data_IF_772200484481
#
_entry.id   IF_772200484481
#
_cell.length_a   1.000
_cell.length_b   1.000
_cell.length_c   1.000
_cell.angle_alpha   90.00
_cell.angle_beta   90.00
_cell.angle_gamma   90.00
#
_symmetry.space_group_name_H-M   'P 1'
#
loop_
_entity.id
_entity.type
_entity.pdbx_description
1 polymer ?
#
# COMPACT_ATOMS: atom_id res chain seq x y z
N UNK A 1 -36.06 10.03 -4.13
CA UNK A 1 -36.30 9.98 -2.46
C UNK A 1 -35.27 9.65 -1.64
N UNK A 2 -34.60 8.35 -1.54
CA UNK A 2 -33.55 7.92 -0.54
C UNK A 2 -32.34 8.71 -0.92
N UNK A 3 -31.67 9.68 -1.92
CA UNK A 3 -30.80 10.50 -1.84
C UNK A 3 -31.11 11.68 -1.11
N UNK A 4 -32.02 12.47 -0.82
CA UNK A 4 -32.59 13.25 -0.50
C UNK A 4 -32.33 13.28 1.30
N UNK A 5 -33.12 12.14 1.59
CA UNK A 5 -33.09 11.33 2.40
C UNK A 5 -31.65 11.49 3.64
N UNK A 6 -30.49 10.75 2.47
CA UNK A 6 -29.34 10.42 2.95
C UNK A 6 -28.41 11.66 2.96
N UNK A 7 -28.89 12.71 2.19
CA UNK A 7 -28.36 14.31 2.03
C UNK A 7 -28.45 14.93 3.50
N UNK A 8 -29.79 14.53 3.91
CA UNK A 8 -30.44 15.63 5.06
C UNK A 8 -29.43 14.98 6.43
N UNK A 9 -29.17 13.48 6.35
CA UNK A 9 -28.61 13.23 7.21
C UNK A 9 -26.88 13.22 7.24
N UNK A 10 -25.82 13.45 6.34
CA UNK A 10 -24.34 13.58 6.35
C UNK A 10 -25.00 14.85 6.90
N UNK A 11 -25.63 15.70 6.49
CA UNK A 11 -25.10 17.49 6.64
C UNK A 11 -25.58 17.50 8.32
N UNK A 12 -26.53 16.91 8.75
CA UNK A 12 -26.99 16.83 10.52
C UNK A 12 -25.67 16.47 10.98
N UNK A 13 -24.87 14.98 10.98
CA UNK A 13 -24.34 14.40 11.41
C UNK A 13 -22.67 15.68 11.08
N UNK A 14 -22.43 16.15 10.05
CA UNK A 14 -20.99 17.16 9.86
C UNK A 14 -21.60 18.15 10.56
N UNK A 15 -22.59 18.53 10.88
CA UNK A 15 -23.21 19.76 12.10
C UNK A 15 -22.96 19.50 13.37
N UNK A 16 -23.58 18.19 13.77
CA UNK A 16 -23.35 17.87 15.04
C UNK A 16 -21.84 18.03 15.42
N UNK A 17 -20.74 16.99 14.59
CA UNK A 17 -19.68 17.01 14.82
C UNK A 17 -18.53 18.52 15.00
N UNK A 18 -19.21 19.66 14.13
CA UNK A 18 -19.10 21.06 14.76
C UNK A 18 -19.17 21.49 15.99
N UNK A 19 -20.28 21.45 16.44
CA UNK A 19 -20.71 21.44 17.32
C UNK A 19 -20.35 21.05 18.78
N UNK A 20 -20.31 19.61 18.57
CA UNK A 20 -19.95 19.13 19.71
C UNK A 20 -18.26 18.94 19.84
N UNK A 21 -17.61 19.26 18.79
CA UNK A 21 -15.88 19.40 19.00
C UNK A 21 -15.58 20.99 19.13
N UNK A 22 -16.43 21.83 19.05
CA UNK A 22 -16.50 23.54 19.47
C UNK A 22 -15.69 23.98 18.37
N UNK A 23 -16.19 23.77 17.37
CA UNK A 23 -14.88 23.87 15.85
C UNK A 23 -15.32 25.19 15.50
N UNK A 24 -16.00 26.26 16.10
CA UNK A 24 -16.34 27.43 16.05
C UNK A 24 -16.49 28.53 16.90
N UNK A 25 -15.89 29.86 16.73
CA UNK A 25 -15.62 30.87 17.87
C UNK A 25 -16.97 31.72 18.03
N UNK A 26 -17.32 32.06 18.93
CA UNK A 26 -18.68 32.96 19.61
C UNK A 26 -17.54 34.08 19.87
N UNK A 27 -18.50 35.05 20.10
CA UNK A 27 -18.58 36.65 20.81
C UNK A 27 -19.94 37.20 21.24
N UNK A 28 -19.80 37.67 22.49
CA UNK A 28 -20.68 38.54 22.83
C UNK A 28 -20.97 39.94 22.41
N UNK A 29 -22.60 40.49 21.74
CA UNK A 29 -22.72 41.43 21.09
C UNK A 29 -24.24 42.00 22.24
N UNK A 30 -23.35 42.91 23.14
CA UNK A 30 -24.50 43.37 24.48
C UNK A 30 -24.67 41.68 25.01
N UNK A 31 -26.10 41.75 24.97
CA UNK A 31 -26.17 40.87 25.93
C UNK A 31 -26.74 39.58 25.10
N UNK A 32 -26.60 39.22 24.11
CA UNK A 32 -26.41 37.71 23.26
C UNK A 32 -24.77 37.12 22.54
N UNK A 33 -25.12 35.91 22.93
CA UNK A 33 -24.03 35.04 21.91
C UNK A 33 -24.08 34.94 20.47
N UNK A 34 -23.42 35.10 19.92
CA UNK A 34 -22.72 35.67 18.39
C UNK A 34 -21.95 34.41 17.44
N UNK A 35 -22.34 34.10 16.96
CA UNK A 35 -20.60 33.53 16.61
C UNK A 35 -19.81 34.42 15.30
N UNK A 36 -18.79 34.34 15.22
CA UNK A 36 -17.98 35.02 15.11
C UNK A 36 -17.20 34.38 14.02
N UNK A 37 -16.91 32.95 14.07
CA UNK A 37 -16.52 31.98 12.81
C UNK A 37 -17.30 30.63 13.20
N UNK A 38 -17.51 30.53 11.74
CA UNK A 38 -18.33 28.85 11.86
C UNK A 38 -17.75 28.66 10.82
N UNK A 39 -17.20 27.05 10.45
CA UNK A 39 -16.74 26.49 9.57
C UNK A 39 -17.68 26.40 8.28
N UNK A 40 -17.71 26.85 7.15
CA UNK A 40 -18.22 26.64 5.67
C UNK A 40 -17.91 24.99 5.49
N UNK A 41 -18.95 24.54 5.54
CA UNK A 41 -18.70 22.75 5.22
C UNK A 41 -19.73 22.66 3.68
N UNK A 42 -18.76 21.75 2.75
CA UNK A 42 -19.51 21.47 1.77
C UNK A 42 -18.90 19.66 1.27
N UNK A 43 -19.94 19.02 1.08
CA UNK A 43 -20.04 17.42 0.73
C UNK A 43 -20.62 17.07 -0.54
N UNK A 44 -19.69 16.04 -1.13
CA UNK A 44 -20.30 15.46 -2.12
C UNK A 44 -19.77 13.85 -2.45
N UNK A 45 -21.19 12.91 -2.57
CA UNK A 45 -20.44 11.47 -2.81
C UNK A 45 -20.19 11.55 -4.65
N UNK A 46 -18.93 10.65 -4.72
CA UNK A 46 -18.69 9.94 -5.56
C UNK A 46 -18.83 8.10 -5.61
N UNK A 47 -19.90 7.95 -6.06
CA UNK A 47 -20.26 6.80 -6.29
C UNK A 47 -19.53 5.99 -7.25
N UNK A 48 -18.62 6.33 -7.95
CA UNK A 48 -18.04 5.57 -9.21
C UNK A 48 -16.38 5.35 -8.30
N UNK A 49 -15.71 6.15 -7.31
CA UNK A 49 -15.17 5.49 -6.45
C UNK A 49 -15.23 5.47 -4.83
N UNK A 50 -16.67 4.84 -4.70
CA UNK A 50 -17.31 4.46 -3.24
C UNK A 50 -17.17 5.56 -2.39
N UNK A 51 -16.57 6.94 -2.36
CA UNK A 51 -16.20 7.98 -1.77
C UNK A 51 -17.11 9.40 -1.71
N UNK A 52 -17.19 9.73 -0.57
CA UNK A 52 -17.69 10.90 0.39
C UNK A 52 -16.63 11.48 0.41
N UNK A 53 -16.77 13.22 -0.22
CA UNK A 53 -16.06 13.88 0.21
C UNK A 53 -16.47 15.18 0.92
N UNK A 54 -15.72 15.36 2.39
CA UNK A 54 -16.36 16.60 3.14
C UNK A 54 -14.90 17.59 2.91
N UNK A 55 -15.38 18.74 2.54
CA UNK A 55 -14.62 20.45 2.82
C UNK A 55 -15.24 20.88 3.82
N UNK A 56 -13.79 21.43 4.71
CA UNK A 56 -14.28 22.48 5.71
C UNK A 56 -13.19 23.53 4.98
N UNK A 57 -13.41 24.80 4.69
CA UNK A 57 -12.72 25.86 4.31
C UNK A 57 -12.29 26.42 5.49
N UNK A 58 -10.57 26.58 5.08
CA UNK A 58 -9.92 27.01 6.27
C UNK A 58 -9.75 28.86 6.32
N UNK A 59 -10.61 29.52 7.44
CA UNK A 59 -10.89 30.61 7.45
C UNK A 59 -9.26 31.17 8.13
N UNK A 60 -8.37 31.96 7.99
CA UNK A 60 -7.39 32.16 8.74
C UNK A 60 -7.60 32.87 10.28
N UNK A 61 -8.71 31.98 10.71
CA UNK A 61 -8.33 31.56 12.52
C UNK A 61 -7.84 30.38 12.55
N UNK A 62 -7.30 30.43 13.89
CA UNK A 62 -6.43 28.70 14.28
C UNK A 62 -7.56 28.07 14.72
N UNK A 63 -8.27 27.46 14.15
CA UNK A 63 -9.47 26.22 14.43
C UNK A 63 -8.43 25.08 14.17
N UNK A 64 -7.71 24.06 14.84
CA UNK A 64 -7.46 22.80 14.26
C UNK A 64 -8.42 21.62 13.94
N UNK A 65 -8.31 21.94 12.43
CA UNK A 65 -9.59 20.76 12.21
C UNK A 65 -8.47 19.54 11.79
N UNK A 66 -7.07 19.48 11.77
CA UNK A 66 -6.32 17.97 12.09
C UNK A 66 -6.77 17.29 13.06
N UNK A 67 -6.96 16.24 12.98
CA UNK A 67 -6.96 15.06 13.60
C UNK A 67 -8.72 14.65 14.37
N UNK A 68 -9.63 15.30 13.16
CA UNK A 68 -10.94 15.46 13.47
C UNK A 68 -11.46 14.33 12.84
N UNK A 69 -10.77 13.93 12.12
CA UNK A 69 -11.45 12.85 11.15
C UNK A 69 -11.35 11.33 11.51
N UNK A 70 -11.10 11.01 12.39
CA UNK A 70 -11.43 9.62 13.32
C UNK A 70 -12.50 10.03 13.65
N UNK A 71 -12.92 11.37 14.52
CA UNK A 71 -14.65 11.65 15.55
C UNK A 71 -15.50 11.72 13.67
N UNK A 72 -15.32 12.46 13.06
CA UNK A 72 -16.30 12.84 11.67
C UNK A 72 -16.85 11.48 11.14
N UNK A 73 -15.90 9.93 10.87
CA UNK A 73 -15.49 9.01 10.02
C UNK A 73 -16.71 8.07 11.54
N UNK A 74 -16.24 8.23 12.23
CA UNK A 74 -17.15 7.04 13.44
C UNK A 74 -18.54 8.05 13.85
N UNK A 75 -18.61 8.87 13.85
CA UNK A 75 -20.19 9.43 13.67
C UNK A 75 -20.81 8.95 12.39
N UNK A 76 -20.54 8.68 11.28
CA UNK A 76 -21.18 8.24 10.36
C UNK A 76 -21.09 6.73 9.62
N UNK A 77 -19.61 6.07 10.58
CA UNK A 77 -20.11 4.88 10.93
C UNK A 77 -19.55 3.93 9.60
N UNK A 78 -18.38 5.33 9.42
CA UNK A 78 -17.93 4.87 8.53
C UNK A 78 -16.28 5.23 8.52
N UNK A 79 -15.08 4.63 7.16
CA UNK A 79 -14.04 4.54 7.47
C UNK A 79 -13.18 6.48 6.50
N UNK A 80 -12.44 6.87 7.37
CA UNK A 80 -11.49 7.57 6.91
C UNK A 80 -10.60 7.18 6.07
N UNK A 81 -10.88 7.31 4.56
CA UNK A 81 -9.53 7.20 3.32
C UNK A 81 -8.46 7.85 3.61
N UNK A 82 -8.57 8.66 3.41
CA UNK A 82 -7.33 10.19 3.26
C UNK A 82 -7.89 11.20 3.82
N UNK A 83 -6.67 12.34 4.17
CA UNK A 83 -7.29 13.24 4.13
C UNK A 83 -6.24 14.22 3.50
N UNK A 84 -6.97 15.65 2.59
CA UNK A 84 -6.25 16.61 2.03
C UNK A 84 -6.27 17.52 2.43
N UNK A 85 -4.98 18.33 2.46
CA UNK A 85 -4.88 19.90 2.53
C UNK A 85 -4.32 20.72 1.57
N UNK A 86 -5.01 21.25 1.27
CA UNK A 86 -5.44 22.33 -0.16
C UNK A 86 -5.43 23.71 0.22
N UNK A 87 -4.64 24.53 -0.13
CA UNK A 87 -4.88 25.79 -0.24
C UNK A 87 -6.42 26.01 0.01
N UNK A 88 -6.24 27.16 1.24
CA UNK A 88 -7.81 27.45 1.83
C UNK A 88 -9.03 26.27 2.31
N UNK A 89 -8.79 25.22 2.37
CA UNK A 89 -9.79 24.13 2.76
C UNK A 89 -8.83 22.68 2.74
N UNK A 90 -9.13 21.94 4.39
CA UNK A 90 -9.29 20.30 4.45
C UNK A 90 -10.28 19.84 3.83
N UNK A 91 -10.34 18.46 3.22
CA UNK A 91 -10.67 17.57 2.68
C UNK A 91 -11.02 16.43 3.26
N UNK A 92 -12.03 15.69 3.67
CA UNK A 92 -12.01 14.04 4.12
C UNK A 92 -12.75 13.43 3.17
N UNK A 93 -11.65 12.08 3.11
CA UNK A 93 -12.20 11.59 1.71
C UNK A 93 -12.53 10.26 2.87
N UNK A 94 -14.04 9.88 2.79
CA UNK A 94 -14.63 8.92 3.78
C UNK A 94 -15.13 7.67 2.91
N UNK A 95 -15.03 6.46 3.18
CA UNK A 95 -15.75 5.77 2.68
C UNK A 95 -17.16 5.45 2.61
N UNK A 96 -17.90 5.10 1.13
CA UNK A 96 -19.04 5.43 1.30
C UNK A 96 -19.91 4.07 1.91
N UNK A 97 -19.38 3.29 1.25
CA UNK A 97 -20.01 1.73 1.90
C UNK A 97 -18.47 0.79 1.81
N UNK A 98 -18.53 -0.76 2.37
CA UNK A 98 -17.89 -1.04 2.96
C UNK A 98 -17.04 -2.14 2.12
N UNK A 99 -15.70 -1.85 1.49
CA UNK A 99 -15.28 -2.59 0.34
C UNK A 99 -15.25 -3.69 0.44
N UNK A 100 -15.83 -4.33 -0.86
CA UNK A 100 -15.49 -5.83 -0.37
C UNK A 100 -14.26 -6.46 -1.33
N UNK A 101 -14.13 -7.25 -0.53
CA UNK A 101 -12.82 -8.44 -1.19
C UNK A 101 -13.31 -8.29 -3.14
N UNK A 102 -11.85 -8.30 -3.47
CA UNK A 102 -12.36 -9.26 -4.74
C UNK A 102 -12.33 -10.82 -4.89
N UNK A 103 -13.30 -11.52 -5.54
CA UNK A 103 -13.69 -13.09 -5.47
C UNK A 103 -12.69 -13.16 -6.65
N UNK A 104 -12.12 -14.24 -6.61
CA UNK A 104 -11.08 -15.35 -7.97
C UNK A 104 -11.51 -16.57 -7.96
N UNK A 105 -12.25 -17.08 -8.77
CA UNK A 105 -12.73 -18.18 -8.77
C UNK A 105 -12.29 -19.21 -9.94
N UNK A 106 -11.27 -18.08 -10.81
CA UNK A 106 -10.06 -19.01 -11.85
C UNK A 106 -8.85 -18.01 -12.25
N UNK A 107 -7.81 -18.10 -12.90
CA UNK A 107 -6.72 -17.18 -13.04
C UNK A 107 -7.19 -15.98 -14.40
N UNK A 108 -8.54 -16.72 -15.08
CA UNK A 108 -8.90 -15.34 -15.81
C UNK A 108 -9.64 -14.26 -14.83
N UNK A 109 -9.85 -14.36 -13.52
CA UNK A 109 -10.97 -13.36 -12.57
C UNK A 109 -9.82 -12.63 -12.35
N UNK A 110 -8.51 -12.41 -12.49
CA UNK A 110 -7.40 -11.59 -11.82
C UNK A 110 -7.56 -10.62 -12.75
N UNK A 111 -7.81 -9.78 -12.54
CA UNK A 111 -7.96 -7.94 -12.72
C UNK A 111 -6.30 -7.94 -13.51
N UNK A 112 -6.05 -7.11 -14.77
CA UNK A 112 -4.79 -6.78 -15.40
C UNK A 112 -4.75 -7.12 -16.74
N UNK A 113 -3.94 -6.70 -17.90
CA UNK A 113 -3.62 -7.37 -19.22
C UNK A 113 -2.51 -6.95 -19.25
N UNK A 114 -1.80 -7.49 -20.30
CA UNK A 114 0.04 -7.57 -20.70
C UNK A 114 0.09 -5.95 -21.38
N UNK A 115 1.26 -5.37 -20.27
CA UNK A 115 1.87 -4.04 -20.53
C UNK A 115 0.89 -3.29 -19.43
N UNK A 116 -0.12 -3.60 -18.86
CA UNK A 116 -0.46 -2.06 -18.15
C UNK A 116 0.31 -2.39 -16.60
N UNK A 117 0.42 -1.39 -16.03
CA UNK A 117 1.39 -1.10 -14.97
C UNK A 117 0.59 -1.05 -13.64
N UNK A 118 -0.92 -1.97 -13.53
CA UNK A 118 -1.79 -1.44 -12.98
C UNK A 118 -2.27 -2.94 -12.11
N UNK A 119 -1.95 -2.79 -10.61
CA UNK A 119 -2.68 -4.35 -10.29
C UNK A 119 -3.44 -3.74 -9.18
N UNK A 120 -4.70 -4.61 -9.59
CA UNK A 120 -6.14 -4.33 -9.04
C UNK A 120 -6.41 -4.82 -7.50
N UNK A 121 -5.72 -4.51 -6.11
CA UNK A 121 -6.31 -4.83 -5.32
C UNK A 121 -7.59 -5.13 -4.01
N UNK A 122 -8.54 -4.57 -4.97
CA UNK A 122 -9.79 -4.39 -4.56
C UNK A 122 -10.57 -3.57 -5.99
N UNK A 123 -11.91 -3.39 -5.82
CA UNK A 123 -12.88 -3.03 -7.02
C UNK A 123 -12.17 -1.64 -6.96
N UNK A 124 -11.67 -0.83 -5.49
CA UNK A 124 -11.97 1.33 -5.60
C UNK A 124 -10.21 1.13 -5.16
N UNK A 125 -9.02 0.05 -5.26
CA UNK A 125 -8.01 -0.03 -4.45
C UNK A 125 -7.26 -0.34 -5.59
N UNK A 126 -6.32 0.43 -5.98
CA UNK A 126 -5.14 0.10 -7.19
C UNK A 126 -4.02 0.66 -6.79
N UNK A 127 -3.12 -0.38 -7.75
CA UNK A 127 -1.70 0.05 -7.20
C UNK A 127 -0.81 -0.30 -8.36
N UNK A 128 0.29 1.06 -8.78
CA UNK A 128 0.47 1.42 -10.22
C UNK A 128 1.72 0.80 -9.42
N UNK A 129 2.53 -0.21 -10.01
CA UNK A 129 4.27 -0.38 -9.53
C UNK A 129 5.27 0.15 -10.00
N UNK A 130 5.14 0.55 -11.38
CA UNK A 130 6.08 1.75 -11.62
C UNK A 130 5.72 3.23 -11.22
N UNK A 131 4.80 3.36 -10.24
CA UNK A 131 4.79 4.53 -9.92
C UNK A 131 4.55 4.60 -8.11
N UNK A 132 4.40 3.37 -7.53
CA UNK A 132 4.80 3.01 -6.31
C UNK A 132 5.32 2.14 -6.53
N UNK A 133 7.14 1.61 -6.44
CA UNK A 133 7.83 0.91 -6.15
C UNK A 133 8.04 -0.07 -5.31
N UNK A 134 8.12 -1.51 -5.53
CA UNK A 134 8.28 -2.48 -4.39
C UNK A 134 6.82 -2.64 -2.95
N UNK A 135 7.06 -3.66 -2.74
CA UNK A 135 6.12 -3.63 -1.75
C UNK A 135 6.50 -4.41 -0.65
N UNK A 136 5.82 -4.45 0.32
CA UNK A 136 5.85 -5.08 1.83
C UNK A 136 4.41 -5.81 2.27
N UNK A 137 4.93 -6.34 2.43
CA UNK A 137 3.57 -7.52 2.35
C UNK A 137 4.01 -8.52 4.49
N UNK A 138 3.43 -7.72 5.63
CA UNK A 138 3.63 -8.20 7.07
C UNK A 138 2.29 -8.92 7.22
N UNK A 139 2.34 -9.99 7.74
CA UNK A 139 0.97 -10.85 8.18
C UNK A 139 1.90 -12.18 9.22
N UNK A 140 0.88 -12.17 10.40
CA UNK A 140 0.96 -13.63 11.50
C UNK A 140 0.46 -14.87 10.73
N UNK A 141 1.25 -16.03 11.24
CA UNK A 141 0.50 -17.04 10.93
C UNK A 141 -0.95 -17.35 10.58
N UNK A 142 -1.54 -17.71 9.36
CA UNK A 142 -2.97 -17.91 9.13
C UNK A 142 -3.24 -16.21 8.68
N UNK A 143 -2.81 -15.35 8.50
CA UNK A 143 -3.07 -13.74 8.35
C UNK A 143 -3.71 -13.98 6.57
N UNK A 144 -3.95 -14.85 6.05
CA UNK A 144 -3.40 -15.04 4.66
C UNK A 144 -2.17 -14.65 3.76
N UNK A 145 -1.47 -14.10 4.34
CA UNK A 145 -0.44 -13.82 3.73
C UNK A 145 0.12 -14.66 2.47
N UNK A 146 0.44 -16.13 2.77
CA UNK A 146 0.75 -16.67 1.26
C UNK A 146 -0.77 -15.87 -0.03
N UNK A 147 -1.62 -16.34 0.48
CA UNK A 147 -2.72 -15.80 -0.17
C UNK A 147 -2.39 -15.09 -1.15
N UNK A 148 -2.61 -14.03 -0.30
CA UNK A 148 -2.45 -12.83 -1.00
C UNK A 148 -1.29 -12.24 -1.59
N UNK A 149 -0.07 -12.80 -1.47
CA UNK A 149 1.00 -13.04 -1.87
C UNK A 149 1.17 -13.52 -3.34
N UNK A 150 0.50 -14.84 -3.56
CA UNK A 150 0.06 -15.71 -4.49
C UNK A 150 -0.83 -14.63 -5.84
N UNK A 151 -1.78 -13.87 -5.15
CA UNK A 151 -2.20 -13.05 -5.77
C UNK A 151 -1.93 -12.19 -6.54
N UNK A 152 -0.89 -10.88 -6.06
CA UNK A 152 -0.18 -10.19 -6.50
C UNK A 152 0.83 -10.45 -7.09
N UNK A 153 1.63 -11.94 -6.97
CA UNK A 153 2.51 -12.67 -8.51
C UNK A 153 1.47 -12.65 -9.45
N UNK A 154 0.53 -13.56 -9.80
CA UNK A 154 -0.43 -13.36 -10.82
C UNK A 154 -0.53 -12.50 -11.54
N UNK A 155 -1.32 -10.85 -10.39
CA UNK A 155 -1.35 -10.08 -11.24
C UNK A 155 0.07 -9.44 -11.99
N UNK A 156 1.42 -9.62 -11.39
CA UNK A 156 2.17 -8.87 -12.01
C UNK A 156 3.00 -9.67 -13.11
N UNK A 157 2.57 -11.43 -12.88
CA UNK A 157 2.33 -12.09 -14.22
C UNK A 157 1.80 -11.81 -15.54
N UNK A 158 0.28 -11.14 -15.24
CA UNK A 158 -0.72 -10.88 -16.25
C UNK A 158 -0.36 -9.55 -16.77
N UNK A 159 0.44 -8.47 -16.29
CA UNK A 159 1.01 -7.46 -16.68
C UNK A 159 2.51 -7.79 -17.50
N UNK A 160 2.85 -8.96 -17.63
CA UNK A 160 3.70 -9.28 -18.08
C UNK A 160 4.70 -8.86 -17.79
N UNK A 161 5.29 -9.25 -16.09
CA UNK A 161 6.62 -9.08 -14.96
C UNK A 161 7.13 -10.17 -15.22
N UNK A 162 8.55 -10.59 -15.09
CA UNK A 162 8.99 -11.28 -14.75
C UNK A 162 9.58 -11.71 -13.64
N UNK A 163 9.27 -12.46 -12.72
CA UNK A 163 8.97 -12.78 -11.32
C UNK A 163 10.09 -14.19 -10.88
N UNK A 164 11.18 -13.14 -10.14
CA UNK A 164 12.17 -14.25 -9.09
C UNK A 164 11.90 -14.16 -7.49
N UNK A 165 11.20 -15.39 -7.11
CA UNK A 165 10.81 -15.68 -6.21
C UNK A 165 11.94 -16.38 -5.11
N UNK A 166 12.05 -15.94 -4.03
CA UNK A 166 13.52 -16.67 -3.21
C UNK A 166 12.65 -16.87 -2.26
N UNK A 167 12.54 -18.07 -1.66
CA UNK A 167 11.96 -18.82 -0.30
C UNK A 167 12.80 -19.32 -0.11
N UNK A 168 13.44 -18.76 1.13
CA UNK A 168 14.40 -19.60 2.21
C UNK A 168 13.84 -20.25 3.15
N UNK A 169 12.38 -20.23 3.31
CA UNK A 169 11.72 -21.52 4.27
C UNK A 169 11.13 -22.57 3.32
N UNK A 170 11.23 -22.53 2.18
CA UNK A 170 11.03 -23.92 1.13
C UNK A 170 9.09 -24.29 1.91
N UNK A 171 8.58 -23.23 1.25
CA UNK A 171 7.37 -23.60 1.20
C UNK A 171 6.79 -24.43 0.14
N UNK A 172 6.38 -25.69 0.00
CA UNK A 172 6.07 -26.76 -0.82
C UNK A 172 4.94 -26.16 -1.62
N UNK A 173 3.76 -25.88 -1.10
CA UNK A 173 2.70 -25.15 -1.64
C UNK A 173 2.61 -23.80 -2.45
N UNK A 174 3.66 -22.71 -2.13
CA UNK A 174 4.49 -21.50 -2.73
C UNK A 174 5.61 -22.16 -4.00
N UNK A 175 6.41 -23.74 -4.29
CA UNK A 175 6.95 -24.11 -4.83
C UNK A 175 6.34 -25.10 -5.74
N UNK A 176 5.10 -25.63 -5.47
CA UNK A 176 4.25 -25.96 -6.63
C UNK A 176 3.87 -24.74 -7.47
N UNK A 177 3.32 -23.66 -6.81
CA UNK A 177 2.76 -22.49 -7.35
C UNK A 177 3.67 -22.16 -8.42
N UNK A 178 5.11 -21.86 -8.03
CA UNK A 178 5.81 -21.15 -9.03
C UNK A 178 6.50 -21.98 -10.28
N UNK A 179 6.83 -23.31 -10.26
CA UNK A 179 6.95 -24.84 -10.88
C UNK A 179 5.99 -24.62 -12.17
N UNK A 180 4.53 -24.67 -11.88
CA UNK A 180 3.51 -24.52 -12.94
C UNK A 180 3.54 -23.13 -13.59
N UNK A 181 4.64 -22.04 -13.65
CA UNK A 181 4.49 -20.62 -14.41
C UNK A 181 6.03 -20.67 -15.05
N UNK A 182 6.48 -20.65 -16.10
CA UNK A 182 7.65 -20.41 -16.81
C UNK A 182 8.35 -19.32 -17.09
N UNK A 183 7.31 -18.11 -16.25
CA UNK A 183 7.74 -16.61 -16.22
C UNK A 183 8.19 -16.15 -14.91
N UNK A 184 8.46 -17.76 -13.96
CA UNK A 184 8.75 -17.56 -12.27
C UNK A 184 10.32 -18.55 -12.38
N UNK A 185 11.14 -17.79 -12.01
CA UNK A 185 12.38 -18.57 -11.41
C UNK A 185 12.45 -18.76 -10.25
N UNK A 186 12.64 -19.69 -9.52
CA UNK A 186 12.50 -20.01 -7.77
C UNK A 186 13.86 -20.57 -7.31
N UNK A 187 14.08 -20.05 -6.17
CA UNK A 187 15.28 -20.72 -5.84
C UNK A 187 15.08 -20.97 -3.57
N UNK A 188 16.03 -21.66 -3.53
CA UNK A 188 15.78 -21.87 -1.90
C UNK A 188 16.67 -21.93 -1.34
N UNK A 189 18.11 -22.47 -1.72
CA UNK A 189 19.14 -22.71 -1.51
C UNK A 189 19.94 -21.23 -1.28
N UNK A 190 20.58 -21.26 -0.25
CA UNK A 190 21.46 -19.92 -0.04
C UNK A 190 22.47 -19.69 -1.27
N UNK A 191 22.83 -20.25 -1.86
CA UNK A 191 23.70 -20.21 -2.82
C UNK A 191 23.30 -19.82 -4.01
N UNK A 192 21.98 -20.52 -4.62
CA UNK A 192 21.31 -20.45 -5.61
C UNK A 192 20.41 -19.03 -5.76
N UNK A 193 20.05 -18.74 -4.59
CA UNK A 193 19.39 -17.71 -4.16
C UNK A 193 20.51 -15.99 -4.16
N UNK A 194 21.89 -16.33 -4.04
CA UNK A 194 22.74 -15.59 -4.55
C UNK A 194 23.37 -15.55 -5.42
N UNK A 195 22.86 -16.20 -6.36
CA UNK A 195 23.77 -16.27 -7.93
C UNK A 195 22.32 -15.68 -8.53
N UNK A 196 21.12 -16.17 -8.17
CA UNK A 196 20.27 -15.62 -8.79
C UNK A 196 19.92 -13.58 -8.38
N UNK A 197 20.42 -13.53 -7.13
CA UNK A 197 20.24 -12.09 -7.25
C UNK A 197 21.16 -11.33 -7.73
N UNK A 198 22.82 -12.12 -8.30
CA UNK A 198 23.82 -11.42 -8.89
C UNK A 198 23.27 -11.34 -10.34
N UNK A 199 22.71 -12.04 -10.53
CA UNK A 199 22.50 -12.26 -12.14
C UNK A 199 21.50 -10.80 -12.47
N UNK A 200 20.29 -10.83 -11.44
CA UNK A 200 19.51 -9.35 -11.81
C UNK A 200 19.93 -7.92 -11.35
N UNK A 201 21.03 -7.83 -10.52
CA UNK A 201 21.93 -7.19 -10.38
C UNK A 201 22.65 -6.32 -11.41
N UNK A 202 23.72 -7.56 -11.97
CA UNK A 202 24.43 -7.73 -13.74
C UNK A 202 23.29 -6.75 -14.51
N UNK A 203 22.14 -7.28 -14.78
CA UNK A 203 21.03 -6.90 -15.36
C UNK A 203 20.41 -5.09 -14.78
N UNK A 204 20.73 -4.58 -13.60
CA UNK A 204 20.35 -3.53 -13.20
C UNK A 204 21.59 -2.83 -13.72
N UNK A 205 22.53 -3.02 -13.67
CA UNK A 205 24.00 -2.02 -14.14
C UNK A 205 23.55 -2.24 -15.26
N UNK A 206 23.51 -3.30 -16.16
CA UNK A 206 23.65 -3.03 -17.70
C UNK A 206 22.63 -2.27 -18.00
N UNK A 207 21.21 -1.98 -17.33
CA UNK A 207 20.25 -1.14 -17.91
C UNK A 207 20.53 0.17 -17.41
N UNK A 208 21.44 -0.04 -16.26
CA UNK A 208 22.15 1.63 -15.95
C UNK A 208 22.84 2.38 -17.04
N UNK A 209 23.56 1.12 -17.81
CA UNK A 209 24.53 1.63 -18.57
C UNK A 209 23.81 1.75 -19.76
N UNK A 210 23.06 1.51 -20.24
CA UNK A 210 21.74 1.94 -21.65
C UNK A 210 21.35 2.79 -21.13
N UNK A 211 20.67 3.11 -19.84
CA UNK A 211 20.11 4.50 -19.70
C UNK A 211 21.20 5.60 -19.98
N UNK A 212 22.39 5.75 -19.66
CA UNK A 212 23.34 6.42 -19.64
C UNK A 212 23.58 6.97 -21.08
N UNK A 213 23.74 5.99 -22.05
CA UNK A 213 24.10 5.74 -23.25
C UNK A 213 22.77 6.87 -23.76
N UNK A 214 21.72 6.64 -23.83
CA UNK A 214 20.76 7.12 -24.83
C UNK A 214 20.17 8.36 -23.73
N UNK A 215 20.43 9.26 -22.42
CA UNK A 215 20.80 10.20 -22.18
C UNK A 215 21.98 11.52 -22.89
N UNK A 216 23.10 10.37 -23.25
CA UNK A 216 23.94 11.27 -23.60
C UNK A 216 23.42 11.24 -25.48
N UNK A 217 22.72 10.41 -25.96
CA UNK A 217 22.16 10.83 -27.54
C UNK A 217 21.19 11.64 -27.35
N UNK A 218 20.80 12.20 -26.15
CA UNK A 218 19.48 13.45 -26.13
C UNK A 218 18.13 12.76 -25.73
N UNK A 219 17.99 11.16 -25.20
CA UNK A 219 16.85 11.00 -24.89
C UNK A 219 17.22 11.20 -23.17
N UNK A 220 15.58 12.33 -23.05
CA UNK A 220 15.34 12.26 -21.59
C UNK A 220 15.63 11.53 -20.84
N UNK A 221 16.05 11.55 -19.50
CA UNK A 221 16.17 10.27 -18.34
C UNK A 221 15.04 10.17 -17.99
N UNK A 222 13.83 10.86 -18.57
CA UNK A 222 12.60 10.87 -17.86
C UNK A 222 11.54 9.91 -18.48
N UNK A 223 11.99 9.61 -19.91
CA UNK A 223 11.76 8.53 -20.53
C UNK A 223 11.44 7.38 -19.91
N UNK A 224 10.23 6.98 -19.95
CA UNK A 224 9.95 5.00 -19.63
C UNK A 224 10.51 4.36 -20.65
N UNK A 225 11.67 4.07 -20.33
CA UNK A 225 12.46 3.02 -20.76
C UNK A 225 12.06 1.58 -20.90
N UNK A 226 11.82 1.35 -22.08
CA UNK A 226 10.67 0.10 -22.08
C UNK A 226 11.17 -1.55 -21.79
N UNK A 227 12.26 -1.70 -20.52
CA UNK A 227 12.72 -2.39 -20.27
C UNK A 227 11.70 -3.30 -19.83
N UNK A 228 11.93 -4.98 -20.22
CA UNK A 228 11.11 -5.90 -19.38
C UNK A 228 11.16 -5.79 -17.56
N UNK A 229 9.85 -5.72 -17.38
CA UNK A 229 9.68 -6.00 -15.96
C UNK A 229 10.30 -6.44 -15.30
N UNK A 230 10.85 -6.63 -13.85
CA UNK A 230 11.19 -7.74 -13.49
C UNK A 230 10.64 -7.72 -11.45
N UNK A 231 10.20 -8.27 -11.02
CA UNK A 231 10.14 -8.08 -9.63
C UNK A 231 10.50 -9.52 -8.87
N UNK A 232 11.85 -8.85 -7.91
CA UNK A 232 12.50 -10.01 -7.10
C UNK A 232 11.24 -10.16 -5.89
N UNK A 233 10.79 -11.38 -5.27
CA UNK A 233 10.11 -11.62 -3.87
C UNK A 233 10.77 -12.30 -3.10
N UNK A 234 11.58 -11.29 -2.11
CA UNK A 234 11.84 -12.14 -1.08
C UNK A 234 11.17 -12.88 0.46
N UNK A 235 10.56 -14.08 0.39
CA UNK A 235 9.39 -14.48 1.29
C UNK A 235 10.22 -14.77 2.11
N UNK A 236 10.10 -14.42 3.64
CA UNK A 236 10.97 -14.38 5.26
C UNK A 236 12.29 -14.09 4.84
N UNK A 237 12.39 -13.11 4.34
CA UNK A 237 13.77 -11.94 4.48
C UNK A 237 14.59 -12.37 6.08
N UNK A 238 13.89 -12.24 6.67
CA UNK A 238 14.57 -12.24 8.23
C UNK A 238 15.33 -13.86 8.84
N UNK A 239 14.64 -14.96 7.89
CA UNK A 239 15.39 -16.48 7.81
C UNK A 239 16.87 -16.23 6.98
N UNK A 240 17.14 -15.25 6.44
CA UNK A 240 18.28 -15.34 5.37
C UNK A 240 19.42 -15.12 6.10
N UNK A 241 19.07 -14.50 7.51
CA UNK A 241 20.45 -14.24 8.54
C UNK A 241 20.56 -15.40 9.07
N UNK A 242 19.76 -16.02 9.30
CA UNK A 242 19.79 -17.64 9.65
C UNK A 242 20.20 -18.44 9.54
N UNK A 243 20.35 -18.99 7.89
CA UNK A 243 20.43 -19.86 7.37
C UNK A 243 21.57 -19.71 6.17
N UNK A 244 21.72 -18.50 5.95
CA UNK A 244 22.94 -18.10 5.15
C UNK A 244 24.27 -17.71 6.05
N UNK A 245 25.60 -18.58 5.60
CA UNK A 245 26.88 -18.17 5.69
C UNK A 245 27.00 -16.06 5.86
N UNK A 246 26.90 -15.66 6.82
CA UNK A 246 27.42 -14.05 7.79
C UNK A 246 27.93 -13.67 6.18
N UNK A 247 29.13 -13.75 5.32
CA UNK A 247 29.28 -13.14 4.01
C UNK A 247 28.19 -12.90 3.06
N UNK A 248 27.97 -14.50 2.72
CA UNK A 248 27.31 -14.64 1.77
C UNK A 248 25.97 -13.60 1.96
N UNK A 249 25.29 -13.82 3.28
CA UNK A 249 23.96 -12.81 3.88
C UNK A 249 24.28 -11.53 3.63
N UNK A 250 25.49 -10.60 3.93
CA UNK A 250 25.67 -9.48 3.84
C UNK A 250 25.64 -9.36 2.32
N UNK A 251 26.56 -10.17 1.15
CA UNK A 251 26.50 -9.90 -0.04
C UNK A 251 24.88 -9.73 -0.54
N UNK A 252 24.31 -10.29 -0.68
CA UNK A 252 22.98 -10.73 -1.03
C UNK A 252 22.25 -9.73 -0.12
N UNK A 253 21.75 -9.37 0.89
CA UNK A 253 21.08 -8.29 0.97
C UNK A 253 21.99 -6.92 0.74
N UNK A 254 22.83 -6.59 0.64
CA UNK A 254 23.52 -5.41 -0.23
C UNK A 254 23.35 -5.48 -1.76
N UNK A 255 22.88 -6.59 -2.12
CA UNK A 255 22.46 -6.63 -4.14
C UNK A 255 20.87 -6.19 -3.90
N UNK A 256 20.13 -6.78 -2.67
CA UNK A 256 18.64 -6.74 -3.18
C UNK A 256 18.16 -4.97 -2.18
N UNK A 257 19.16 -4.50 -1.38
CA UNK A 257 19.15 -2.83 -1.31
C UNK A 257 19.39 -2.18 -2.26
N UNK A 258 20.49 -2.52 -2.91
CA UNK A 258 20.75 -1.97 -4.12
C UNK A 258 19.44 -1.78 -5.52
N UNK A 259 18.76 -2.92 -5.14
CA UNK A 259 17.39 -3.21 -6.27
C UNK A 259 16.31 -2.12 -6.01
N UNK A 260 16.27 -2.12 -3.84
CA UNK A 260 15.43 -1.28 -3.83
C UNK A 260 15.41 0.22 -3.67
N UNK A 261 17.08 0.49 -4.01
CA UNK A 261 17.39 2.43 -4.01
C UNK A 261 17.06 2.36 -5.52
N UNK A 262 17.60 1.69 -6.73
CA UNK A 262 17.87 2.69 -7.66
C UNK A 262 17.05 1.24 -9.12
N UNK A 263 16.22 0.00 -8.43
CA UNK A 263 15.52 -0.74 -9.75
C UNK A 263 14.31 -0.12 -10.08
N UNK A 264 13.80 1.19 -9.83
CA UNK A 264 12.31 1.93 -10.36
C UNK A 264 12.82 2.24 -11.74
N UNK A 265 13.94 3.29 -11.78
CA UNK A 265 13.92 3.48 -13.60
C UNK A 265 14.48 2.96 -14.25
N UNK A 266 14.78 1.23 -13.83
CA UNK A 266 15.24 0.46 -14.71
C UNK A 266 14.50 -1.01 -14.77
N UNK A 267 12.84 -0.67 -14.34
CA UNK A 267 11.62 -1.32 -14.12
C UNK A 267 12.47 -2.83 -13.35
N UNK A 268 12.82 -2.77 -12.86
CA UNK A 268 13.43 -3.77 -11.14
C UNK A 268 13.11 -3.40 -10.43
N UNK A 269 11.73 -4.12 -9.82
CA UNK A 269 11.27 -3.83 -8.43
C UNK A 269 11.36 -5.26 -7.36
N UNK A 270 11.32 -4.96 -6.29
CA UNK A 270 11.33 -5.81 -5.19
C UNK A 270 10.19 -5.95 -4.50
N UNK A 271 9.91 -7.07 -3.65
CA UNK A 271 8.60 -7.80 -3.03
C UNK A 271 8.93 -7.89 -1.58
N UNK A 272 9.13 -7.59 -0.24
CA UNK A 272 9.49 -8.02 0.93
C UNK A 272 7.87 -8.66 1.41
N UNK A 273 8.27 -10.35 2.47
CA UNK A 273 7.41 -10.68 2.81
C UNK A 273 8.07 -11.15 4.32
N UNK A 274 7.16 -11.09 5.10
CA UNK A 274 7.82 -11.35 6.65
C UNK A 274 6.66 -11.35 7.29
N UNK A 275 6.64 -12.42 8.46
CA UNK A 275 5.36 -12.82 9.66
C UNK A 275 5.57 -11.40 10.54
N UNK A 276 6.83 -10.74 11.05
CA UNK A 276 6.80 -9.85 11.90
C UNK A 276 7.48 -8.51 11.34
N UNK A 277 7.24 -7.71 11.76
CA UNK A 277 8.02 -6.08 11.81
C UNK A 277 9.29 -6.47 11.51
N UNK A 278 9.98 -5.76 10.33
CA UNK A 278 11.61 -6.12 10.13
C UNK A 278 11.90 -4.88 10.85
N UNK A 279 12.38 -4.51 11.90
CA UNK A 279 13.21 -3.90 13.11
C UNK A 279 14.63 -4.00 12.71
N UNK A 280 15.14 -5.12 12.27
CA UNK A 280 16.64 -5.88 12.05
C UNK A 280 16.50 -5.52 10.93
N UNK A 281 15.76 -5.56 9.57
CA UNK A 281 16.04 -5.53 8.32
C UNK A 281 16.15 -3.85 7.74
N UNK A 282 14.75 -2.80 9.07
CA UNK A 282 14.98 -1.93 8.27
C UNK A 282 15.64 -0.83 9.30
N UNK A 283 16.44 -1.44 10.10
CA UNK A 283 17.75 -0.15 10.97
C UNK A 283 18.44 0.57 9.73
N UNK A 284 17.92 0.83 8.87
CA UNK A 284 17.97 1.89 7.83
C UNK A 284 17.05 2.66 7.61
N UNK A 285 16.71 3.91 7.77
CA UNK A 285 15.43 4.33 7.49
C UNK A 285 14.83 4.81 6.20
N UNK A 286 16.07 4.77 4.92
CA UNK A 286 16.31 4.70 3.84
C UNK A 286 15.88 4.06 3.26
N UNK A 287 15.81 2.41 3.64
CA UNK A 287 15.17 1.64 2.82
C UNK A 287 13.74 1.55 2.31
N UNK A 288 13.29 1.54 4.38
CA UNK A 288 11.54 1.35 4.16
C UNK A 288 10.99 2.88 3.57
N UNK A 289 11.93 3.80 3.24
CA UNK A 289 11.44 5.05 2.54
C UNK A 289 10.97 4.31 0.98
N UNK A 290 12.02 3.92 0.63
CA UNK A 290 12.10 3.38 -0.82
C UNK A 290 10.90 2.14 -1.09
N UNK A 291 10.17 2.00 -0.55
CA UNK A 291 8.84 0.88 -0.17
C UNK A 291 7.79 1.16 -0.36
N UNK A 292 7.12 1.42 -1.58
CA UNK A 292 5.54 2.41 -1.98
C UNK A 292 4.57 1.82 -1.15
N UNK A 293 4.69 0.62 -1.72
CA UNK A 293 3.06 -0.47 -1.19
C UNK A 293 3.20 -0.89 -0.20
N UNK A 294 2.60 -1.08 1.14
CA UNK A 294 3.04 -1.37 2.66
C UNK A 294 1.60 -2.29 2.95
N UNK A 295 1.55 -3.14 3.06
CA UNK A 295 0.08 -4.12 3.52
C UNK A 295 0.78 -5.06 4.96
N UNK A 296 0.32 -5.02 5.97
CA UNK A 296 -0.20 -5.30 7.28
C UNK A 296 -1.09 -6.41 7.60
N UNK A 297 -1.38 -7.16 7.06
CA UNK A 297 -2.28 -8.44 6.94
C UNK A 297 -2.49 -8.88 8.74
N UNK A 298 -4.27 -8.74 9.28
CA UNK A 298 -4.39 -9.61 10.69
C UNK A 298 -3.68 -8.25 11.29
N UNK A 299 -4.28 -8.47 12.79
CA UNK A 299 -4.04 -7.60 14.11
C UNK A 299 -2.39 -7.72 14.60
N UNK A 300 -2.11 -6.53 14.11
CA UNK A 300 -0.23 -6.07 14.74
C UNK A 300 -0.57 -5.40 16.47
N UNK A 301 1.09 -5.37 16.56
CA UNK A 301 1.52 -4.36 17.79
C UNK A 301 1.77 -2.37 17.23
N UNK A 302 1.09 -1.80 17.98
CA UNK A 302 1.44 -0.27 17.69
C UNK A 302 3.06 -0.25 17.15
N UNK A 303 4.11 -1.17 17.91
CA UNK A 303 5.73 -0.97 17.49
C UNK A 303 5.50 -1.20 16.08
N UNK A 304 4.74 -2.78 15.81
CA UNK A 304 4.88 -3.14 14.25
C UNK A 304 4.02 -2.45 13.30
N UNK A 305 3.40 -1.66 13.39
CA UNK A 305 2.74 -0.76 12.70
C UNK A 305 3.70 0.39 12.15
N UNK A 306 3.98 0.97 13.71
CA UNK A 306 5.24 2.17 13.20
C UNK A 306 6.55 1.63 12.54
N UNK A 307 7.13 0.40 12.77
CA UNK A 307 7.94 0.03 11.74
C UNK A 307 7.65 -0.22 10.37
N UNK A 308 6.28 -0.77 9.56
CA UNK A 308 5.73 -0.91 8.71
C UNK A 308 5.10 0.73 7.97
N UNK A 309 4.70 1.12 8.31
CA UNK A 309 4.29 2.40 8.31
C UNK A 309 4.88 3.89 8.64
N UNK A 310 5.53 3.62 9.93
CA UNK A 310 6.05 5.20 10.52
C UNK A 310 5.29 5.19 11.79
N UNK A 311 6.52 5.91 12.38
CA UNK A 311 5.92 6.09 13.59
C UNK A 311 4.88 6.69 13.83
N UNK A 312 3.89 8.07 13.13
CA UNK A 312 3.23 8.66 13.14
C UNK A 312 2.19 8.13 13.00
N UNK A 313 1.83 6.50 12.71
CA UNK A 313 0.87 5.57 12.29
C UNK A 313 0.86 4.21 13.21
N UNK A 314 1.73 4.68 14.32
CA UNK A 314 1.73 3.73 15.55
C UNK A 314 0.21 3.43 16.34
N UNK A 315 -0.52 4.47 16.19
CA UNK A 315 -2.08 4.10 16.84
C UNK A 315 -3.10 3.57 15.83
N UNK A 316 -2.60 3.49 14.59
CA UNK A 316 -3.54 2.86 13.56
C UNK A 316 -4.06 1.42 13.82
N UNK A 317 -5.51 0.97 13.70
CA UNK A 317 -6.29 -0.36 14.19
C UNK A 317 -6.77 -0.84 13.07
N UNK A 318 -6.68 -1.97 12.93
CA UNK A 318 -7.46 -3.03 11.82
C UNK A 318 -8.77 -3.49 12.66
N UNK A 319 -9.28 -2.70 12.65
CA UNK A 319 -11.00 -2.88 12.53
C UNK A 319 -11.70 -3.92 12.40
N UNK A 320 -11.15 -4.75 11.26
CA UNK A 320 -11.80 -6.23 10.63
C UNK A 320 -10.97 -7.28 11.40
N UNK A 321 -10.34 -6.91 12.47
CA UNK A 321 -9.51 -7.91 13.12
C UNK A 321 -10.54 -9.25 12.91
N UNK A 322 -9.45 -10.51 12.67
CA UNK A 322 -10.28 -11.81 12.73
C UNK A 322 -10.83 -12.45 11.38
N UNK A 323 -10.88 -11.86 10.40
CA UNK A 323 -11.59 -12.07 8.69
C UNK A 323 -10.21 -12.17 8.39
N UNK A 324 -10.09 -13.52 8.17
CA UNK A 324 -8.72 -13.53 7.23
C UNK A 324 -8.16 -12.97 6.09
N UNK A 325 -7.10 -12.16 6.06
CA UNK A 325 -7.20 -11.59 4.54
C UNK A 325 -7.56 -10.16 5.01
N UNK A 326 -7.93 -9.66 6.35
CA UNK A 326 -8.02 -8.29 6.91
C UNK A 326 -6.77 -7.73 6.77
N UNK A 327 -6.52 -6.30 6.89
CA UNK A 327 -5.72 -5.15 7.28
C UNK A 327 -5.28 -4.19 7.18
N UNK A 328 -4.16 -3.43 7.04
CA UNK A 328 -4.02 -2.13 6.16
C UNK A 328 -3.07 -2.53 5.73
N UNK A 329 -3.18 -1.26 4.46
CA UNK A 329 -2.23 -1.15 3.17
C UNK A 329 -2.46 0.61 3.29
N UNK A 330 -1.36 0.88 2.66
CA UNK A 330 -0.78 2.26 2.68
C UNK A 330 -0.14 2.18 1.40
N UNK A 331 -0.12 3.01 0.54
CA UNK A 331 0.59 3.93 -0.70
C UNK A 331 1.15 4.46 -0.67
N UNK A 332 2.88 4.47 -0.10
CA UNK A 332 3.55 5.83 0.14
C UNK A 332 3.65 6.84 -0.75
N UNK A 333 3.29 8.16 -0.90
CA UNK A 333 3.41 9.47 -1.66
C UNK A 333 2.14 9.92 -2.31
N UNK A 334 0.93 8.34 -1.98
CA UNK A 334 -0.26 8.56 -2.62
C UNK A 334 -1.45 9.04 -1.05
N UNK A 335 -1.46 7.89 -0.46
CA UNK A 335 -2.08 7.87 0.62
C UNK A 335 -1.57 8.57 2.15
N UNK A 336 -2.27 9.24 2.78
CA UNK A 336 -2.02 10.13 3.68
C UNK A 336 -1.92 9.16 4.69
N UNK A 337 -1.89 7.90 4.84
CA UNK A 337 -2.64 7.10 6.68
C UNK A 337 -2.91 6.19 6.11
N UNK A 338 -2.31 4.82 6.87
CA UNK A 338 -2.90 3.90 6.59
C UNK A 338 -4.57 3.78 6.46
N UNK A 339 -4.75 2.56 5.52
CA UNK A 339 -6.13 2.29 5.52
C UNK A 339 -6.94 0.66 5.55
N UNK A 340 -8.12 0.85 6.15
CA UNK A 340 -8.41 -0.46 6.32
C UNK A 340 -8.27 -1.10 4.66
N UNK A 341 -8.12 -2.80 4.58
CA UNK A 341 -7.76 -3.08 3.35
C UNK A 341 -8.50 -4.90 3.18
N UNK A 342 -9.23 -5.30 2.17
CA UNK A 342 -9.27 -6.88 2.21
C UNK A 342 -8.57 -7.27 1.48
N UNK A 343 -7.81 -8.34 1.73
CA UNK A 343 -7.32 -9.08 0.51
C UNK A 343 -8.16 -9.82 -0.70
N UNK A 344 -7.72 -10.02 -1.85
CA UNK A 344 -8.73 -10.68 -2.49
C UNK A 344 -8.96 -12.11 -2.17
N UNK A 345 -10.24 -12.99 -2.09
CA UNK A 345 -10.56 -13.99 -1.78
C UNK A 345 -10.70 -14.99 -3.02
N UNK A 346 -10.03 -15.91 -2.87
CA UNK A 346 -8.92 -17.03 -3.86
C UNK A 346 -9.98 -18.57 -3.51
N UNK A 347 -11.21 -18.55 -4.38
CA UNK A 347 -11.59 -19.92 -3.94
C UNK A 347 -10.83 -20.84 -4.58
N UNK A 348 -10.91 -21.86 -3.76
CA UNK A 348 -10.58 -23.44 -3.85
C UNK A 348 -8.87 -23.54 -5.47
N UNK A 349 -7.64 -23.03 -5.02
CA UNK A 349 -6.63 -23.49 -6.08
C UNK A 349 -7.43 -22.75 -7.44
N UNK A 350 -7.93 -21.68 -7.36
CA UNK A 350 -8.12 -20.78 -8.68
C UNK A 350 -6.79 -20.54 -8.58
N UNK A 351 -5.78 -20.39 -8.63
CA UNK A 351 -4.55 -19.48 -9.42
C UNK A 351 -3.29 -20.80 -9.39
N UNK A 352 -3.63 -22.16 -9.07
CA UNK A 352 -3.03 -23.03 -9.04
C UNK A 352 -2.42 -23.79 -10.71
#
# INVERSE_FOLDING_TARGET
HTNIYKAGKISRLIQKHIEENQLYETAFRGRKRVYTFYPQTDWCMDTASNTLHIRFRLSGNQINLRGLETGLADRLEKVCLNIYEKRGYIEYLIELEQEKALVISSKTDVPGDSGETTVYLSPSLIWNYRKIPHFLIVGSTGSGKTTFTRFIISSLLKCGVRILYLDVKRDVEMEQFCHGNIAITYAYEPKQIAEEISLITEELQSRTVDISNMEQQGIDGNTDFNFNPVCVICDEIILMKLVFPDKLYKETLGKINAIIVSGRSKNIYAGLISQSGLAEYFGNSGIRGNIGLKVALGQMSASEYSMIFGTEYADVKNLRYGEIGSGLIMRTGLDSRPREFVAPYIKNHALD
#
